data_IF_233423887656
#
_entry.id   IF_233423887656
#
_cell.length_a   1.000
_cell.length_b   1.000
_cell.length_c   1.000
_cell.angle_alpha   90.00
_cell.angle_beta   90.00
_cell.angle_gamma   90.00
#
_symmetry.space_group_name_H-M   'P 1'
#
loop_
_entity.id
_entity.type
_entity.pdbx_description
1 polymer ?
#
# COMPACT_ATOMS: atom_id res chain seq x y z
N UNK A 1 -0.45 4.85 -5.81
CA UNK A 1 -0.51 6.05 -5.47
C UNK A 1 0.92 6.12 -5.62
N UNK A 2 1.47 7.79 -5.80
CA UNK A 2 2.89 7.93 -5.44
C UNK A 2 3.29 8.09 -3.96
N UNK A 3 4.27 8.27 -4.04
CA UNK A 3 4.82 7.78 -2.55
C UNK A 3 6.28 7.70 -2.25
N UNK A 4 7.35 8.28 -1.63
CA UNK A 4 8.76 7.75 -0.91
C UNK A 4 8.92 6.10 -0.75
N UNK A 5 8.99 5.50 -1.74
CA UNK A 5 9.01 3.90 -1.32
C UNK A 5 10.76 3.75 -0.51
N UNK A 6 12.31 4.61 -1.53
CA UNK A 6 12.65 4.32 -1.03
C UNK A 6 14.04 5.02 0.01
N UNK A 7 12.90 6.31 0.42
CA UNK A 7 13.35 6.91 1.68
C UNK A 7 14.24 8.06 0.72
N UNK A 8 14.48 8.48 -0.70
CA UNK A 8 15.11 9.14 -1.71
C UNK A 8 15.20 10.39 -1.06
N UNK A 9 13.62 11.11 -0.19
CA UNK A 9 12.91 12.39 -0.19
C UNK A 9 12.64 12.33 -1.10
N UNK A 10 12.45 11.61 -2.28
CA UNK A 10 11.11 12.24 -3.54
C UNK A 10 10.15 10.80 -3.76
N UNK A 11 8.97 11.69 -4.50
CA UNK A 11 7.64 10.63 -4.73
C UNK A 11 8.52 9.85 -5.74
N UNK A 12 8.22 8.75 -5.35
CA UNK A 12 8.42 7.46 -6.51
C UNK A 12 6.87 6.95 -7.35
N UNK A 13 6.96 6.41 -8.29
CA UNK A 13 5.84 6.49 -8.93
C UNK A 13 5.40 4.34 -8.42
N UNK A 14 4.34 4.55 -8.52
CA UNK A 14 3.30 3.46 -7.99
C UNK A 14 2.19 2.74 -8.45
N UNK A 15 1.93 1.31 -9.20
CA UNK A 15 0.79 1.07 -10.28
C UNK A 15 0.32 -0.26 -9.36
N UNK A 16 -0.87 -1.03 -9.30
CA UNK A 16 -1.17 -2.28 -9.17
C UNK A 16 -1.64 -2.45 -10.20
N UNK A 17 -1.57 -3.85 -10.37
CA UNK A 17 -1.99 -4.70 -11.52
C UNK A 17 -2.50 -6.22 -10.41
N UNK A 18 -3.94 -6.19 -11.37
CA UNK A 18 -4.54 -7.62 -10.79
C UNK A 18 -4.01 -8.65 -12.19
N UNK A 19 -3.12 -9.76 -11.01
CA UNK A 19 -2.66 -10.58 -11.59
C UNK A 19 -3.35 -11.92 -11.16
N UNK A 20 -4.46 -12.88 -11.86
CA UNK A 20 -5.26 -14.06 -10.88
C UNK A 20 -5.71 -13.34 -9.68
N UNK A 21 -6.16 -12.59 -9.16
CA UNK A 21 -7.01 -12.43 -7.76
C UNK A 21 -5.89 -11.55 -6.88
N UNK A 22 -4.84 -11.09 -7.26
CA UNK A 22 -3.49 -10.97 -5.98
C UNK A 22 -3.26 -9.35 -6.98
N UNK A 23 -2.94 -8.46 -5.82
CA UNK A 23 -2.26 -7.11 -6.16
C UNK A 23 -1.04 -7.59 -6.17
N UNK A 24 -0.72 -6.76 -7.42
CA UNK A 24 0.48 -6.81 -7.97
C UNK A 24 1.25 -5.76 -7.82
N UNK A 25 2.11 -4.99 -7.07
CA UNK A 25 2.55 -3.86 -6.92
C UNK A 25 4.22 -3.93 -7.68
N UNK A 26 3.56 -2.10 -8.36
CA UNK A 26 5.17 -2.21 -8.83
C UNK A 26 5.38 -0.75 -8.72
N UNK A 27 6.87 -0.14 -8.25
CA UNK A 27 7.12 0.82 -7.46
C UNK A 27 8.22 1.00 -8.86
N UNK A 28 8.08 2.42 -9.00
CA UNK A 28 9.48 2.66 -9.67
C UNK A 28 10.25 3.54 -8.88
N UNK A 29 10.85 3.62 -8.32
CA UNK A 29 12.03 4.85 -7.49
C UNK A 29 12.63 5.79 -8.20
N UNK A 30 12.37 6.84 -7.39
CA UNK A 30 12.64 8.52 -8.46
C UNK A 30 14.01 7.81 -8.48
N UNK A 31 14.95 7.48 -7.51
CA UNK A 31 16.43 7.17 -7.60
C UNK A 31 17.02 6.76 -9.03
N UNK A 32 16.16 5.46 -8.97
CA UNK A 32 16.52 4.45 -10.11
C UNK A 32 16.44 4.60 -11.62
N UNK A 33 14.82 4.93 -11.19
CA UNK A 33 14.01 5.34 -12.58
C UNK A 33 13.82 3.93 -13.49
N UNK A 34 13.66 3.00 -12.40
CA UNK A 34 13.96 1.21 -12.83
C UNK A 34 12.70 0.74 -12.26
N UNK A 35 12.08 -0.89 -13.20
CA UNK A 35 11.60 -1.22 -12.14
C UNK A 35 12.02 -3.07 -12.94
N UNK A 36 12.63 -4.06 -12.46
CA UNK A 36 13.26 -5.06 -12.67
C UNK A 36 12.29 -5.88 -13.32
N UNK A 37 11.68 -5.92 -13.63
CA UNK A 37 10.58 -7.12 -14.60
C UNK A 37 9.73 -8.03 -13.83
N UNK A 38 9.90 -7.53 -12.99
CA UNK A 38 8.54 -7.67 -11.59
C UNK A 38 8.41 -7.11 -10.94
N UNK A 39 7.03 -7.78 -9.43
CA UNK A 39 6.28 -6.49 -9.21
C UNK A 39 6.99 -6.61 -8.25
N UNK A 40 7.36 -5.01 -7.35
CA UNK A 40 8.13 -5.25 -6.14
C UNK A 40 7.47 -5.75 -5.19
N UNK A 41 5.82 -5.75 -4.79
CA UNK A 41 5.31 -6.78 -3.83
C UNK A 41 4.09 -7.36 -4.66
N UNK A 42 3.67 -8.87 -3.73
CA UNK A 42 2.37 -9.19 -4.14
C UNK A 42 1.85 -9.19 -2.49
N UNK A 43 0.63 -8.51 -2.31
CA UNK A 43 -0.19 -8.25 -1.30
C UNK A 43 -1.68 -7.59 -1.37
N UNK A 44 -2.33 -8.33 -0.75
CA UNK A 44 -3.47 -7.80 -0.97
C UNK A 44 -4.68 -8.96 -2.23
N UNK A 45 -5.95 -8.72 -2.40
CA UNK A 45 -6.70 -9.78 -3.01
C UNK A 45 -7.47 -8.41 -3.71
N UNK A 46 -7.42 -8.30 -5.13
CA UNK A 46 -8.46 -7.46 -5.98
C UNK A 46 -9.65 -7.66 -6.19
N UNK A 47 -10.27 -8.59 -5.36
CA UNK A 47 -11.81 -8.65 -5.29
C UNK A 47 -12.29 -7.99 -4.30
N UNK A 48 -11.47 -8.17 -2.79
CA UNK A 48 -12.24 -7.28 -1.44
C UNK A 48 -11.25 -6.05 -1.24
N UNK A 49 -10.26 -5.47 -1.75
CA UNK A 49 -9.16 -5.24 -1.02
C UNK A 49 -8.98 -3.81 -1.84
N UNK A 50 -8.90 -2.54 -1.18
CA UNK A 50 -8.85 -1.42 -1.59
C UNK A 50 -7.42 -1.06 -1.54
N UNK A 51 -5.95 -0.58 -2.78
CA UNK A 51 -4.89 -0.61 -2.78
C UNK A 51 -5.15 0.53 -1.44
N UNK A 52 -3.67 0.77 -0.88
CA UNK A 52 -3.63 2.18 -0.06
C UNK A 52 -1.94 2.10 0.03
N UNK A 53 -1.59 3.39 0.95
CA UNK A 53 -0.26 3.58 1.38
C UNK A 53 0.44 4.77 2.01
N UNK A 54 1.08 5.10 2.84
CA UNK A 54 1.89 5.83 3.35
C UNK A 54 2.60 5.37 4.21
N UNK A 55 3.54 6.47 5.11
CA UNK A 55 4.23 5.69 6.53
C UNK A 55 3.61 5.43 7.52
N UNK A 56 3.36 4.44 7.81
CA UNK A 56 2.07 3.54 8.79
C UNK A 56 3.25 2.85 9.91
N UNK A 57 4.55 2.64 9.96
CA UNK A 57 5.19 2.18 10.17
C UNK A 57 6.47 2.77 11.51
N UNK A 58 6.41 4.24 10.52
CA UNK A 58 6.43 5.27 11.18
C UNK A 58 7.94 5.66 10.77
N UNK A 59 9.06 4.67 9.79
CA UNK A 59 10.36 4.56 9.25
C UNK A 59 11.16 5.60 8.16
N UNK A 60 9.93 6.03 8.23
CA UNK A 60 10.27 7.51 6.90
C UNK A 60 10.23 7.08 5.19
N UNK A 61 9.69 5.54 5.33
CA UNK A 61 9.44 5.37 4.17
C UNK A 61 7.63 4.86 3.68
N UNK A 62 7.50 4.88 2.02
CA UNK A 62 5.88 4.68 2.19
C UNK A 62 5.86 3.21 2.06
N UNK A 63 4.99 2.70 3.44
CA UNK A 63 4.45 1.47 3.23
C UNK A 63 3.22 0.83 2.31
N UNK A 64 3.37 -0.53 1.83
CA UNK A 64 2.35 -0.91 0.72
C UNK A 64 1.33 -1.47 1.86
N UNK A 65 -0.12 -1.11 1.23
CA UNK A 65 -1.10 -1.43 2.29
C UNK A 65 -2.12 -1.63 1.78
N UNK A 66 -3.56 -2.55 1.79
CA UNK A 66 -4.85 -2.24 1.63
C UNK A 66 -5.55 -2.15 2.26
N UNK A 67 -6.60 -2.03 2.42
CA UNK A 67 -7.50 -1.97 3.11
C UNK A 67 -8.78 -2.70 2.58
N UNK A 68 -9.07 -3.68 3.34
CA UNK A 68 -10.50 -4.50 3.70
C UNK A 68 -11.46 -3.61 4.16
N UNK A 69 -12.74 -3.72 3.43
CA UNK A 69 -14.12 -3.79 4.37
C UNK A 69 -14.46 -5.22 4.80
N UNK A 70 -15.42 -4.99 5.92
CA UNK A 70 -16.15 -6.85 6.09
C UNK A 70 -17.20 -5.85 6.38
N UNK A 71 -17.96 -6.71 6.42
CA UNK A 71 -19.80 -6.55 6.77
C UNK A 71 -20.24 -6.99 7.76
N UNK A 72 -19.03 -7.21 9.05
CA UNK A 72 -19.06 -7.68 10.24
C UNK A 72 -18.61 -6.08 10.93
N UNK A 73 -19.10 -5.33 11.92
CA UNK A 73 -18.96 -3.92 12.29
C UNK A 73 -17.64 -4.14 12.71
N UNK A 74 -17.05 -3.28 12.85
CA UNK A 74 -15.44 -3.09 13.73
C UNK A 74 -14.91 -4.37 13.03
N UNK A 75 -14.89 -4.84 12.26
CA UNK A 75 -13.63 -5.86 10.97
C UNK A 75 -13.15 -5.44 9.89
N UNK A 76 -13.69 -4.07 9.40
CA UNK A 76 -12.81 -3.49 8.57
C UNK A 76 -11.46 -3.42 9.13
N UNK A 77 -10.36 -3.34 8.21
CA UNK A 77 -8.77 -2.91 8.80
C UNK A 77 -8.29 -2.30 7.60
N UNK A 78 -7.04 -2.02 8.01
CA UNK A 78 -5.73 -1.71 7.47
C UNK A 78 -4.63 -2.59 7.31
N UNK A 79 -4.50 -3.50 6.44
CA UNK A 79 -3.47 -4.57 6.26
C UNK A 79 -2.61 -3.74 5.72
N UNK A 80 -0.88 -3.91 6.19
CA UNK A 80 -0.03 -3.20 6.06
C UNK A 80 1.15 -3.82 5.58
N UNK A 81 1.82 -4.02 4.95
CA UNK A 81 3.40 -4.54 4.85
C UNK A 81 4.15 -3.60 4.82
N UNK A 82 4.94 -2.76 6.12
CA UNK A 82 5.80 -2.22 6.36
C UNK A 82 6.97 -2.66 6.07
N UNK A 83 7.57 -1.37 5.66
CA UNK A 83 8.81 -1.41 5.21
C UNK A 83 10.23 -1.82 5.59
N UNK A 84 10.00 -1.77 7.05
CA UNK A 84 10.66 -1.91 8.50
C UNK A 84 10.18 -3.36 9.35
N UNK A 85 8.95 -3.19 9.18
CA UNK A 85 8.17 -4.02 10.21
C UNK A 85 7.39 -5.14 10.02
N UNK A 86 7.49 -5.40 8.93
CA UNK A 86 6.64 -6.41 8.31
C UNK A 86 5.37 -6.28 8.43
N UNK A 87 4.27 -7.53 8.11
CA UNK A 87 3.32 -7.64 8.09
C UNK A 87 2.47 -7.09 9.11
N UNK A 88 1.43 -6.00 9.68
CA UNK A 88 0.69 -6.03 10.46
C UNK A 88 -0.47 -5.44 10.11
N UNK A 89 -1.78 -5.39 11.33
CA UNK A 89 -3.35 -4.97 11.03
C UNK A 89 -3.67 -3.81 11.69
N UNK A 90 -4.26 -2.78 11.47
CA UNK A 90 -5.03 -1.70 11.95
C UNK A 90 -6.66 -2.08 11.74
N UNK A 91 -7.31 -2.07 12.56
CA UNK A 91 -8.71 -2.34 12.55
C UNK A 91 -9.45 -0.95 12.77
N UNK A 92 -9.95 -0.27 11.51
CA UNK A 92 -10.44 0.74 11.35
C UNK A 92 -11.34 1.10 10.14
N UNK A 93 -12.46 1.75 10.36
CA UNK A 93 -13.84 2.22 9.53
C UNK A 93 -14.62 0.91 9.58
N UNK A 94 -15.65 1.13 9.00
CA UNK A 94 -16.86 0.01 8.06
C UNK A 94 -17.08 -0.25 6.90
N UNK A 95 -18.02 -0.83 6.42
CA UNK A 95 -18.21 -1.32 5.19
C UNK A 95 -19.04 -0.44 4.81
N UNK A 96 -18.85 0.08 3.35
CA UNK A 96 -18.80 1.64 2.83
C UNK A 96 -17.98 2.77 2.52
N UNK A 97 -16.95 2.63 4.08
CA UNK A 97 -15.99 3.69 3.47
C UNK A 97 -15.25 3.08 2.41
N UNK A 98 -14.11 4.18 2.20
CA UNK A 98 -12.91 4.28 1.04
C UNK A 98 -11.54 4.63 1.86
N UNK A 99 -10.38 3.94 1.48
CA UNK A 99 -9.52 4.30 2.24
C UNK A 99 -9.04 5.83 1.54
N UNK A 100 -8.26 6.84 2.44
CA UNK A 100 -7.96 8.15 1.62
C UNK A 100 -6.62 7.67 1.50
N UNK A 101 -5.93 7.90 0.05
CA UNK A 101 -4.59 7.00 -0.22
C UNK A 101 -3.99 8.79 -0.17
N UNK A 102 -3.20 9.36 1.20
CA UNK A 102 -2.86 10.38 1.52
C UNK A 102 -1.38 10.71 0.93
N UNK A 103 -1.19 12.03 -0.02
CA UNK A 103 -0.15 12.50 -0.71
C UNK A 103 0.66 13.37 0.47
N UNK A 104 1.76 13.00 1.63
CA UNK A 104 2.56 13.20 2.28
C UNK A 104 3.32 14.50 1.47
N UNK A 105 3.19 15.52 1.51
CA UNK A 105 4.69 16.47 1.26
C UNK A 105 5.01 17.06 2.60
N UNK A 106 6.30 16.75 3.25
CA UNK A 106 6.84 17.74 3.81
C UNK A 106 8.31 17.91 2.98
#
# INVERSE_FOLDING_TARGET
MPGDYDADGKTDLAVVRDVAGALNWFVRPSSTGTINGGPSAIFGQSVTDFPTVGDYDGDGKTDIAIWRPSSTPGQSAFWVLGSTSGTFAVPFGQNGDYPIANFNRF
#
